data_IF_774314278204
#
_entry.id   IF_774314278204
#
_cell.length_a   1.000
_cell.length_b   1.000
_cell.length_c   1.000
_cell.angle_alpha   90.00
_cell.angle_beta   90.00
_cell.angle_gamma   90.00
#
_symmetry.space_group_name_H-M   'P 1'
#
loop_
_entity.id
_entity.type
_entity.pdbx_description
1 polymer ?
#
# COMPACT_ATOMS: atom_id res chain seq x y z
N UNK A 1 12.11 -1.62 -9.96
CA UNK A 1 12.77 -1.09 -9.19
C UNK A 1 12.09 0.69 -8.74
N UNK A 2 12.20 1.32 -9.73
CA UNK A 2 11.45 2.57 -10.22
C UNK A 2 10.34 2.48 -10.11
N UNK A 3 8.93 1.78 -10.10
CA UNK A 3 8.24 1.70 -10.53
C UNK A 3 7.10 1.42 -8.77
N UNK A 4 8.37 0.98 -8.28
CA UNK A 4 7.78 0.43 -6.66
C UNK A 4 7.51 2.09 -5.92
N UNK A 5 8.48 2.55 -6.25
CA UNK A 5 8.93 4.36 -5.41
C UNK A 5 7.64 4.93 -5.99
N UNK A 6 7.41 5.14 -7.30
CA UNK A 6 6.26 6.07 -7.46
C UNK A 6 4.74 5.50 -6.82
N UNK A 7 4.83 4.42 -6.87
CA UNK A 7 3.70 3.57 -6.58
C UNK A 7 3.92 4.05 -4.74
N UNK A 8 4.90 4.26 -3.96
CA UNK A 8 5.33 4.50 -2.66
C UNK A 8 4.45 5.35 -2.67
N UNK A 9 5.20 6.66 -3.25
CA UNK A 9 4.53 7.91 -3.04
C UNK A 9 3.15 8.20 -3.23
N UNK A 10 2.05 7.44 -4.46
CA UNK A 10 0.93 7.26 -4.35
C UNK A 10 0.51 6.97 -2.74
N UNK A 11 1.23 6.05 -2.25
CA UNK A 11 0.24 5.26 -0.85
C UNK A 11 0.65 6.48 0.03
N UNK A 12 1.49 6.82 0.18
CA UNK A 12 2.02 8.24 0.80
C UNK A 12 0.90 9.20 0.83
N UNK A 13 0.19 9.60 0.30
CA UNK A 13 -1.03 10.64 0.04
C UNK A 13 -2.27 10.05 0.34
N UNK A 14 -2.02 8.72 0.31
CA UNK A 14 -3.30 7.68 0.31
C UNK A 14 -3.18 7.35 2.10
N UNK A 15 -4.08 8.30 2.81
CA UNK A 15 -3.60 7.54 4.59
C UNK A 15 -3.95 5.87 4.70
N UNK A 16 -5.06 6.28 3.85
CA UNK A 16 -6.22 4.81 4.38
C UNK A 16 -5.10 3.63 3.51
N UNK A 17 -4.42 3.39 3.04
CA UNK A 17 -3.44 2.64 2.88
C UNK A 17 -2.88 2.01 3.81
N UNK A 18 -2.73 0.64 4.20
CA UNK A 18 -2.12 -0.08 5.59
C UNK A 18 -0.92 -1.11 4.97
N UNK A 19 -1.28 -1.66 3.86
CA UNK A 19 -0.25 -2.53 3.32
C UNK A 19 -0.49 -2.50 1.56
N UNK A 20 1.04 -2.52 0.69
CA UNK A 20 0.45 -2.84 -0.85
C UNK A 20 1.58 -3.88 -1.34
N UNK A 21 1.72 -4.92 -1.86
CA UNK A 21 1.99 -6.30 -2.63
C UNK A 21 1.81 -5.68 -4.00
N UNK A 22 3.64 -6.43 -4.74
CA UNK A 22 3.08 -6.59 -5.72
C UNK A 22 3.81 -7.57 -6.39
N UNK A 23 3.23 -8.66 -7.16
CA UNK A 23 2.90 -10.43 -7.42
C UNK A 23 3.21 -10.07 -9.23
N UNK A 24 3.92 -10.99 -9.59
CA UNK A 24 3.98 -11.14 -11.32
C UNK A 24 2.90 -12.73 -11.16
N UNK A 25 1.89 -12.29 -11.91
CA UNK A 25 0.79 -13.90 -12.14
C UNK A 25 1.58 -13.97 -13.84
N UNK A 26 1.58 -15.17 -14.31
CA UNK A 26 1.80 -15.86 -15.72
C UNK A 26 0.27 -15.94 -16.19
N UNK A 27 0.11 -15.06 -17.62
CA UNK A 27 -0.99 -15.70 -18.56
C UNK A 27 -0.74 -16.97 -18.96
N UNK A 28 -1.62 -18.02 -19.01
CA UNK A 28 -1.72 -19.32 -19.41
C UNK A 28 -1.56 -19.39 -21.03
N UNK A 29 -2.16 -18.64 -21.45
CA UNK A 29 -2.32 -18.26 -23.10
C UNK A 29 -1.30 -17.78 -23.70
N UNK A 30 -0.46 -16.87 -23.10
CA UNK A 30 0.60 -15.91 -23.78
C UNK A 30 1.76 -16.52 -23.25
N UNK A 31 1.83 -16.92 -21.84
CA UNK A 31 3.16 -17.10 -20.85
C UNK A 31 3.43 -15.83 -20.86
N UNK A 32 3.29 -14.75 -20.88
CA UNK A 32 3.38 -13.42 -20.49
C UNK A 32 2.94 -12.94 -18.93
N UNK A 33 4.42 -12.48 -18.24
CA UNK A 33 4.28 -11.48 -16.91
C UNK A 33 3.09 -10.60 -17.18
N UNK A 34 2.48 -10.88 -16.45
CA UNK A 34 1.08 -9.64 -15.83
C UNK A 34 1.04 -9.01 -14.36
N UNK A 35 1.88 -7.29 -13.79
CA UNK A 35 2.01 -7.46 -12.61
C UNK A 35 0.15 -7.45 -11.89
N UNK A 36 0.23 -7.65 -10.79
CA UNK A 36 -0.90 -7.33 -10.31
C UNK A 36 -0.42 -6.74 -9.28
N UNK A 37 -1.01 -5.42 -8.77
CA UNK A 37 -0.72 -4.37 -7.47
C UNK A 37 -1.71 -5.09 -6.56
N UNK A 38 -1.95 -5.35 -5.52
CA UNK A 38 -2.78 -5.47 -4.52
C UNK A 38 -2.54 -4.26 -3.23
N UNK A 39 -3.52 -3.62 -2.94
CA UNK A 39 -3.53 -2.53 -2.13
C UNK A 39 -4.55 -3.78 -0.86
N UNK A 40 -3.98 -3.09 0.29
CA UNK A 40 -4.54 -3.31 1.55
C UNK A 40 -5.20 -1.92 2.15
N UNK A 41 -6.32 -1.42 2.27
CA UNK A 41 -7.04 -0.17 2.47
C UNK A 41 -8.33 -0.58 3.36
N UNK A 42 -8.65 -1.39 3.97
CA UNK A 42 -9.99 -1.48 5.15
C UNK A 42 -10.76 -0.10 5.09
N UNK A 43 -10.23 1.10 5.37
CA UNK A 43 -11.08 1.97 5.74
C UNK A 43 -11.27 3.19 4.73
N UNK A 44 -10.80 2.62 3.54
CA UNK A 44 -11.31 3.39 2.11
C UNK A 44 -12.33 3.17 1.15
N UNK A 45 -13.08 3.63 1.02
CA UNK A 45 -14.45 3.80 0.62
C UNK A 45 -13.84 3.53 -0.67
N UNK A 46 -15.83 2.75 -1.45
CA UNK A 46 -15.32 1.79 -2.40
C UNK A 46 -15.08 2.92 -3.74
N UNK A 47 -15.56 4.09 -4.01
CA UNK A 47 -15.63 5.49 -4.78
C UNK A 47 -14.26 6.15 -4.69
N UNK A 48 -13.16 6.06 -3.61
CA UNK A 48 -11.84 6.80 -3.89
C UNK A 48 -11.42 5.06 -4.02
N UNK A 49 -11.84 3.89 -3.85
CA UNK A 49 -11.08 2.49 -4.14
C UNK A 49 -10.71 3.12 -5.71
N UNK A 50 -11.51 3.53 -6.34
CA UNK A 50 -11.40 3.08 -8.17
C UNK A 50 -10.52 4.26 -8.30
N UNK A 51 -10.91 5.42 -7.64
CA UNK A 51 -9.55 6.36 -7.93
C UNK A 51 -8.16 6.15 -7.96
N UNK A 52 -7.85 5.51 -6.75
CA UNK A 52 -6.48 4.89 -6.33
C UNK A 52 -6.00 4.09 -7.38
N UNK A 53 -6.50 3.22 -7.81
CA UNK A 53 -6.70 2.19 -8.97
C UNK A 53 -6.04 2.36 -10.25
N UNK A 54 -7.33 3.86 -10.21
CA UNK A 54 -6.70 4.60 -11.80
C UNK A 54 -5.38 5.33 -11.45
N UNK A 55 -5.29 5.89 -10.53
CA UNK A 55 -4.26 6.88 -10.45
C UNK A 55 -3.22 5.87 -10.52
N UNK A 56 -2.82 4.41 -9.57
CA UNK A 56 -1.82 3.73 -9.78
C UNK A 56 -1.80 2.89 -11.12
N UNK A 57 -2.43 2.43 -11.64
CA UNK A 57 -2.82 2.12 -13.39
C UNK A 57 -2.13 3.47 -14.16
N UNK A 58 -2.48 4.96 -14.33
CA UNK A 58 -1.51 5.79 -14.66
C UNK A 58 -0.55 6.13 -14.11
N UNK A 59 0.22 6.42 -13.26
CA UNK A 59 1.23 6.19 -12.78
C UNK A 59 2.70 5.06 -13.23
N UNK A 60 1.47 3.93 -13.29
CA UNK A 60 2.57 2.89 -13.70
C UNK A 60 3.16 2.21 -15.30
N UNK A 61 2.18 3.62 -16.00
CA UNK A 61 1.93 3.30 -18.07
C UNK A 61 3.32 3.86 -18.20
N UNK A 62 3.81 4.89 -17.12
CA UNK A 62 5.58 5.23 -17.65
C UNK A 62 6.68 4.39 -17.32
N UNK A 63 6.20 3.17 -16.78
CA UNK A 63 7.59 1.85 -16.15
C UNK A 63 6.88 1.38 -17.05
N UNK A 64 5.72 0.74 -16.75
CA UNK A 64 5.46 -0.81 -17.62
C UNK A 64 5.12 -0.35 -18.93
N UNK A 65 5.87 -1.79 -19.54
CA UNK A 65 5.37 -1.44 -21.18
C UNK A 65 4.33 -1.29 -21.83
N UNK A 66 3.65 -0.65 -22.21
CA UNK A 66 2.71 -0.66 -22.66
C UNK A 66 1.11 -1.54 -23.09
N UNK A 67 2.04 -2.40 -23.63
CA UNK A 67 1.09 -3.47 -24.03
C UNK A 67 0.50 -4.74 -22.74
N UNK A 68 1.29 -4.08 -21.23
CA UNK A 68 1.36 -4.86 -20.37
C UNK A 68 0.67 -4.20 -19.49
N UNK A 69 -1.04 -4.16 -19.34
CA UNK A 69 -1.43 -3.42 -18.47
C UNK A 69 -1.51 -4.20 -17.21
N UNK A 70 -1.27 -2.84 -15.67
CA UNK A 70 -0.85 -3.42 -14.72
C UNK A 70 -2.62 -3.79 -14.05
N UNK A 71 -2.60 -4.76 -13.61
CA UNK A 71 -4.04 -4.64 -12.66
C UNK A 71 -4.06 -5.13 -11.32
N UNK A 72 -4.93 -3.91 -10.95
CA UNK A 72 -4.46 -3.15 -9.28
C UNK A 72 -6.34 -3.70 -8.65
N UNK A 73 -5.81 -4.72 -7.45
CA UNK A 73 -6.85 -5.27 -6.93
C UNK A 73 -6.92 -4.61 -5.29
N UNK A 74 -8.13 -3.92 -4.88
CA UNK A 74 -8.02 -2.52 -4.18
C UNK A 74 -9.18 -3.43 -2.86
N UNK A 75 -9.31 -4.59 -3.10
CA UNK A 75 -10.81 -5.55 -2.18
C UNK A 75 -9.70 -6.58 -1.41
N UNK A 76 -8.53 -6.46 -1.02
CA UNK A 76 -7.84 -7.42 -0.39
C UNK A 76 -8.14 -7.45 1.05
N UNK A 77 -8.55 -6.53 1.92
CA UNK A 77 -9.08 -6.25 2.86
C UNK A 77 -10.46 -7.04 2.86
N UNK A 78 -11.37 -7.77 2.39
CA UNK A 78 -12.30 -8.47 2.27
C UNK A 78 -11.90 -9.98 2.34
N UNK A 79 -12.70 -10.98 3.17
CA UNK A 79 -12.58 -12.13 3.35
C UNK A 79 -13.13 -12.67 1.83
N UNK A 80 -14.08 -12.22 1.06
CA UNK A 80 -14.57 -12.63 -0.26
C UNK A 80 -13.59 -12.18 -1.52
N UNK A 81 -12.80 -12.31 -1.31
CA UNK A 81 -12.03 -11.64 -2.22
C UNK A 81 -11.12 -12.83 -2.80
N UNK A 82 -11.81 -12.72 -4.42
CA UNK A 82 -11.24 -14.14 -5.48
C UNK A 82 -9.48 -14.03 -5.00
N UNK A 83 -8.94 -12.36 -5.23
CA UNK A 83 -7.70 -12.31 -5.95
C UNK A 83 -6.96 -12.65 -4.43
N UNK A 84 -7.22 -12.93 -3.60
CA UNK A 84 -6.41 -13.12 -1.92
C UNK A 84 -5.37 -14.13 -1.77
N UNK A 85 -5.87 -15.12 -2.32
CA UNK A 85 -4.80 -16.32 -2.64
C UNK A 85 -3.79 -15.99 -3.42
N UNK A 86 -3.63 -14.85 -4.48
CA UNK A 86 -2.31 -14.85 -5.49
C UNK A 86 -1.09 -13.80 -4.30
N UNK A 87 -1.91 -13.26 -2.94
CA UNK A 87 -1.28 -12.26 -2.23
C UNK A 87 -0.76 -13.30 -1.11
N UNK A 88 -1.26 -14.58 -1.26
CA UNK A 88 -0.93 -15.47 0.83
C UNK A 88 0.32 -14.92 1.40
N UNK A 89 0.90 -15.44 -0.04
CA UNK A 89 2.62 -15.92 0.44
C UNK A 89 3.48 -14.49 -0.26
N UNK A 90 2.91 -13.70 -0.44
CA UNK A 90 3.58 -12.20 -1.08
C UNK A 90 4.00 -11.38 -0.06
N UNK A 91 5.50 -10.88 -0.34
CA UNK A 91 6.29 -10.12 1.28
C UNK A 91 5.22 -8.53 0.59
N UNK A 92 4.78 -7.43 0.94
CA UNK A 92 4.36 -5.92 1.13
C UNK A 92 5.26 -5.51 0.40
N UNK A 93 5.72 -4.79 -0.48
CA UNK A 93 6.46 -3.83 -0.69
C UNK A 93 6.21 -2.26 0.09
N UNK A 94 4.96 -2.26 0.50
CA UNK A 94 4.99 -0.81 0.77
C UNK A 94 4.29 -1.08 2.44
N UNK A 95 4.26 -0.51 3.13
CA UNK A 95 3.62 -1.18 4.81
C UNK A 95 3.81 0.45 5.27
N UNK A 96 2.76 1.10 5.58
CA UNK A 96 2.27 2.44 6.33
C UNK A 96 2.78 2.06 8.18
N UNK A 97 4.20 3.11 8.09
CA UNK A 97 4.46 2.89 9.29
C UNK A 97 3.85 3.73 9.91
N UNK A 98 2.81 3.06 11.31
CA UNK A 98 1.93 3.05 12.52
C UNK A 98 3.05 4.68 13.24
N UNK A 99 3.05 5.97 12.99
CA UNK A 99 3.41 6.56 14.06
C UNK A 99 2.75 6.30 15.50
N UNK A 100 3.63 5.27 16.60
CA UNK A 100 2.63 5.03 17.49
C UNK A 100 3.40 6.71 17.85
N UNK A 101 2.02 7.53 18.52
CA UNK A 101 2.11 8.67 19.41
C UNK A 101 2.83 8.33 20.55
N UNK A 102 4.61 8.71 20.57
CA UNK A 102 5.13 8.52 21.60
C UNK A 102 4.25 9.40 22.76
N UNK A 103 3.84 8.66 23.78
CA UNK A 103 3.60 9.60 24.97
C UNK A 103 4.38 10.26 25.49
N UNK A 104 4.27 11.87 25.20
CA UNK A 104 4.91 12.54 25.98
C UNK A 104 5.67 12.12 27.47
N UNK A 105 6.38 11.95 27.44
CA UNK A 105 7.42 11.64 28.97
C UNK A 105 6.55 12.87 29.67
N UNK A 106 5.36 12.80 30.53
CA UNK A 106 5.72 13.83 31.43
C UNK A 106 6.73 13.99 32.04
N UNK A 107 6.88 15.80 31.75
CA UNK A 107 7.54 16.62 32.63
C UNK A 107 7.46 16.74 34.29
N UNK A 108 8.60 15.70 35.16
CA UNK A 108 8.53 15.27 36.15
C UNK A 108 9.63 17.13 36.66
N UNK A 109 8.97 18.15 36.80
CA UNK A 109 9.88 19.30 37.27
C UNK A 109 10.02 18.91 38.88
N UNK A 110 10.53 18.47 39.37
CA UNK A 110 10.49 18.54 40.81
C UNK A 110 12.02 19.35 41.03
N UNK A 111 10.87 20.43 41.43
CA UNK A 111 11.55 21.84 42.05
C UNK A 111 11.72 21.14 43.25
N UNK A 112 12.94 21.10 43.99
CA UNK A 112 12.78 20.65 45.29
C UNK A 112 13.98 22.28 45.77
N UNK A 113 13.09 23.24 45.90
CA UNK A 113 13.34 24.59 46.48
C UNK A 113 13.97 23.72 48.50
N UNK A 114 15.43 23.64 48.44
CA UNK A 114 15.91 22.98 49.66
C UNK A 114 16.61 24.86 49.90
N UNK A 115 15.98 25.55 50.73
CA UNK A 115 16.66 26.84 51.20
C UNK A 115 16.80 26.39 52.79
N UNK A 116 18.30 27.42 53.01
CA UNK A 116 18.53 27.56 54.21
C UNK A 116 19.95 28.30 54.53
#
# INVERSE_FOLDING_TARGET
PEYRKVLCSLFEVYDQIEEAFLVGTRNSDTEELKPVLGVVCPQLPAEKRASVADEAENLSAGFIPRHIPLQVVMDLGDDTSLMRPLFRDAKPFYIKQQVFPQKPAAAEVDDDDDGA
#
